data_IF_939522958407
#
_entry.id   IF_939522958407
#
_cell.length_a   1.000
_cell.length_b   1.000
_cell.length_c   1.000
_cell.angle_alpha   90.00
_cell.angle_beta   90.00
_cell.angle_gamma   90.00
#
_symmetry.space_group_name_H-M   'P 1'
#
loop_
_entity.id
_entity.type
_entity.pdbx_description
1 polymer ?
#
# COMPACT_ATOMS: atom_id res chain seq x y z
N UNK A 1 3.44 12.81 -20.17
CA UNK A 1 4.08 12.92 -18.55
C UNK A 1 3.11 12.34 -17.77
N UNK A 2 3.21 10.80 -17.39
CA UNK A 2 1.68 10.08 -16.83
C UNK A 2 1.44 10.81 -15.80
N UNK A 3 0.56 11.05 -15.05
CA UNK A 3 0.28 11.67 -14.23
C UNK A 3 -0.16 11.02 -13.07
N UNK A 4 0.54 10.30 -12.31
CA UNK A 4 0.08 9.14 -11.41
C UNK A 4 -0.69 9.78 -10.37
N UNK A 5 -2.12 9.33 -11.05
CA UNK A 5 -3.35 9.77 -10.14
C UNK A 5 -2.79 8.72 -8.82
N UNK A 6 -2.78 9.48 -7.42
CA UNK A 6 -2.65 8.53 -6.03
C UNK A 6 -3.49 9.09 -4.90
N UNK A 7 -4.17 8.87 -4.57
CA UNK A 7 -5.14 9.30 -3.73
C UNK A 7 -4.62 8.81 -2.07
N UNK A 8 -4.49 9.68 -1.59
CA UNK A 8 -3.55 9.25 0.06
C UNK A 8 -4.31 9.79 0.85
N UNK A 9 -5.02 9.42 1.73
CA UNK A 9 -5.70 9.61 3.19
C UNK A 9 -4.31 10.36 3.86
N UNK A 10 -4.72 10.86 5.23
CA UNK A 10 -4.40 11.13 6.10
C UNK A 10 -2.85 10.20 7.25
N UNK A 11 -2.41 10.60 7.48
CA UNK A 11 -0.94 9.99 8.24
C UNK A 11 -0.47 8.31 7.35
N UNK A 12 -0.17 9.34 6.06
CA UNK A 12 0.37 7.84 5.21
C UNK A 12 1.49 8.23 5.28
N UNK A 13 2.24 6.59 5.57
CA UNK A 13 3.94 6.92 5.75
C UNK A 13 4.06 6.00 4.50
N UNK A 14 5.02 6.01 3.53
CA UNK A 14 6.02 5.80 2.32
C UNK A 14 7.62 6.14 3.03
N UNK A 15 8.01 4.51 2.63
CA UNK A 15 9.26 4.47 3.13
C UNK A 15 10.08 4.78 1.58
N UNK A 16 11.22 4.85 1.34
CA UNK A 16 12.09 4.83 0.39
C UNK A 16 12.18 4.07 -0.16
N UNK A 17 12.25 3.97 -1.76
CA UNK A 17 12.33 2.85 -2.99
C UNK A 17 10.86 1.67 -2.66
N UNK A 18 9.86 2.32 -2.01
CA UNK A 18 8.27 1.96 -2.49
C UNK A 18 7.87 2.23 -3.68
N UNK A 19 7.43 1.83 -4.61
CA UNK A 19 6.84 1.56 -6.11
C UNK A 19 5.13 1.83 -6.22
N UNK A 20 4.83 3.09 -6.60
CA UNK A 20 3.52 2.93 -6.43
C UNK A 20 2.72 3.04 -7.80
N UNK A 21 2.03 2.69 -8.35
CA UNK A 21 0.93 2.24 -9.64
C UNK A 21 0.49 3.19 -9.88
N UNK A 22 -0.33 3.58 -11.27
CA UNK A 22 -0.91 4.52 -11.60
C UNK A 22 -2.75 4.30 -10.90
N UNK A 23 -3.62 5.33 -10.54
CA UNK A 23 -5.03 5.42 -10.18
C UNK A 23 -5.00 4.55 -8.78
N UNK A 24 -4.17 4.57 -7.84
CA UNK A 24 -4.07 3.89 -6.87
C UNK A 24 -4.99 4.78 -5.57
N UNK A 25 -5.44 4.02 -4.82
CA UNK A 25 -6.26 5.02 -3.31
C UNK A 25 -5.49 4.30 -1.91
N UNK A 26 -4.82 5.17 -0.98
CA UNK A 26 -4.08 4.81 -0.11
C UNK A 26 -5.28 5.30 1.07
N UNK A 27 -5.62 4.57 1.71
CA UNK A 27 -6.71 5.24 3.07
C UNK A 27 -5.86 6.17 4.68
N UNK A 28 -6.60 5.61 5.33
CA UNK A 28 -6.01 6.86 6.38
C UNK A 28 -5.01 5.78 7.70
N UNK A 29 -4.23 6.38 7.66
CA UNK A 29 -2.72 5.29 8.66
C UNK A 29 -2.04 4.56 8.62
N UNK A 30 -2.02 4.78 7.28
CA UNK A 30 -1.07 3.14 6.27
C UNK A 30 0.02 3.36 6.49
N UNK A 31 1.25 2.69 6.00
CA UNK A 31 2.51 2.64 6.46
C UNK A 31 2.68 1.81 5.23
N UNK A 32 3.84 1.97 4.21
CA UNK A 32 4.03 1.70 2.99
C UNK A 32 5.78 1.56 3.26
N UNK A 33 6.51 0.05 3.69
CA UNK A 33 7.56 -0.40 4.01
C UNK A 33 8.49 -0.03 2.48
N UNK A 34 9.73 -0.07 2.56
CA UNK A 34 10.66 0.01 1.43
C UNK A 34 10.81 -0.88 0.77
N UNK A 35 10.87 -1.19 -0.73
CA UNK A 35 11.00 -2.43 -1.29
C UNK A 35 8.96 -3.12 -1.83
N UNK A 36 8.39 -2.11 -1.49
CA UNK A 36 6.95 -2.62 -1.30
C UNK A 36 6.84 -2.39 -3.09
N UNK A 37 5.74 -2.96 -3.93
CA UNK A 37 5.66 -2.70 -5.09
C UNK A 37 4.20 -2.88 -5.54
N UNK A 38 3.17 -2.01 -5.53
CA UNK A 38 1.77 -1.89 -5.25
C UNK A 38 1.47 -1.49 -7.33
N UNK A 39 0.56 -2.30 -7.32
CA UNK A 39 -0.03 -2.45 -9.13
C UNK A 39 -0.73 -1.03 -9.28
N UNK A 40 -1.23 -0.98 -10.34
CA UNK A 40 -1.82 0.06 -11.08
C UNK A 40 -3.48 -0.51 -10.42
N UNK A 41 -4.50 0.69 -10.29
CA UNK A 41 -5.97 0.72 -9.41
C UNK A 41 -5.70 -0.52 -8.71
N UNK A 42 -5.00 -0.19 -7.80
CA UNK A 42 -5.06 -0.58 -5.99
C UNK A 42 -5.45 0.11 -5.07
N UNK A 43 -6.84 -0.62 -4.24
CA UNK A 43 -7.22 0.20 -2.78
C UNK A 43 -6.84 -0.41 -1.99
N UNK A 44 -5.84 0.45 -1.19
CA UNK A 44 -5.45 0.35 0.16
C UNK A 44 -6.35 0.67 1.30
N UNK A 45 -7.45 -0.17 2.20
CA UNK A 45 -7.66 0.22 2.78
C UNK A 45 -6.94 0.70 4.58
N UNK A 46 -7.89 1.73 5.17
CA UNK A 46 -7.49 2.29 6.56
C UNK A 46 -6.62 1.73 7.46
N UNK A 47 -5.26 1.94 7.86
CA UNK A 47 -4.85 0.91 9.12
C UNK A 47 -4.25 -0.35 8.47
N UNK A 48 -3.79 0.54 7.15
CA UNK A 48 -2.86 -0.88 6.36
C UNK A 48 -1.26 -0.87 6.53
N UNK A 49 -0.71 -2.19 6.89
CA UNK A 49 0.79 -1.88 6.75
C UNK A 49 1.64 -3.23 6.11
N UNK A 50 2.25 -2.20 4.36
CA UNK A 50 2.26 -3.22 3.15
C UNK A 50 3.80 -3.46 3.45
N UNK A 51 4.15 -4.67 3.29
CA UNK A 51 5.63 -4.66 2.98
C UNK A 51 6.66 -4.65 4.96
N UNK A 52 5.71 -5.43 5.77
CA UNK A 52 6.02 -6.15 7.25
C UNK A 52 5.88 -7.53 6.62
N UNK A 53 7.64 -8.22 6.64
CA UNK A 53 7.71 -9.33 6.46
C UNK A 53 6.50 -10.37 6.80
N UNK A 54 6.21 -11.09 6.36
CA UNK A 54 4.71 -11.92 7.01
C UNK A 54 5.12 -12.95 7.75
N UNK A 55 5.10 -12.22 9.15
CA UNK A 55 4.64 -13.35 10.05
C UNK A 55 3.81 -14.40 10.30
N UNK A 56 3.75 -15.26 9.35
CA UNK A 56 2.49 -15.97 8.42
C UNK A 56 2.55 -17.20 9.82
N UNK A 57 1.20 -16.64 11.34
CA UNK A 57 0.49 -17.68 12.16
C UNK A 57 -0.86 -17.74 11.19
N UNK A 58 -0.88 -18.70 10.54
CA UNK A 58 -1.66 -19.54 10.51
C UNK A 58 -3.40 -19.52 10.13
N UNK A 59 -3.74 -18.20 9.89
CA UNK A 59 -5.09 -17.84 9.69
C UNK A 59 -5.49 -16.51 9.23
N UNK A 60 -4.22 -15.82 7.84
CA UNK A 60 -4.63 -14.44 7.02
C UNK A 60 -5.41 -15.29 5.81
N UNK A 61 -6.54 -14.79 5.85
CA UNK A 61 -7.65 -14.95 4.69
C UNK A 61 -7.57 -13.89 3.99
N UNK A 62 -7.00 -14.16 2.39
CA UNK A 62 -6.16 -13.77 1.18
C UNK A 62 -7.44 -13.75 0.17
N UNK A 63 -8.47 -13.02 0.13
CA UNK A 63 -9.46 -13.24 -0.58
C UNK A 63 -9.29 -13.09 -2.07
N UNK A 64 -9.17 -14.24 -2.80
CA UNK A 64 -9.19 -14.50 -4.23
C UNK A 64 -9.55 -13.47 -5.17
#
# INVERSE_FOLDING_TARGET
MEEKNIIKGKNVVIEDGAIIGNNCVIGHNVVIHSGVEIGSNVVIGDNTVLGKEPFVSGSSATTT
#
